data_IF_289196938473
#
_entry.id   IF_289196938473
#
_cell.length_a   1.000
_cell.length_b   1.000
_cell.length_c   1.000
_cell.angle_alpha   90.00
_cell.angle_beta   90.00
_cell.angle_gamma   90.00
#
_symmetry.space_group_name_H-M   'P 1'
#
loop_
_entity.id
_entity.type
_entity.pdbx_description
1 polymer ?
#
# COMPACT_ATOMS: atom_id res chain seq x y z
N UNK A 1 13.40 -27.17 -10.08
CA UNK A 1 13.00 -25.74 -10.83
C UNK A 1 11.84 -25.23 -11.12
N UNK A 2 11.44 -24.05 -10.18
CA UNK A 2 10.16 -23.61 -10.29
C UNK A 2 10.09 -22.82 -11.73
N UNK A 3 9.18 -22.86 -12.21
CA UNK A 3 8.99 -22.01 -13.69
C UNK A 3 8.27 -20.47 -12.65
N UNK A 4 8.70 -19.33 -12.82
CA UNK A 4 8.97 -17.81 -13.03
C UNK A 4 7.96 -18.04 -13.36
N UNK A 5 6.20 -17.68 -13.37
CA UNK A 5 5.83 -17.44 -13.91
C UNK A 5 5.25 -15.99 -14.25
N UNK A 6 6.11 -14.96 -15.76
CA UNK A 6 5.92 -14.01 -15.23
C UNK A 6 4.13 -13.80 -15.91
N UNK A 7 3.27 -12.96 -15.16
CA UNK A 7 1.93 -12.92 -15.62
C UNK A 7 1.94 -11.55 -16.07
N UNK A 8 2.35 -11.18 -16.76
CA UNK A 8 2.33 -9.76 -17.58
C UNK A 8 1.17 -9.78 -18.53
N UNK A 9 -0.37 -9.39 -17.88
CA UNK A 9 -1.55 -9.25 -19.04
C UNK A 9 -1.45 -8.03 -19.79
N UNK A 10 -1.28 -8.51 -21.06
CA UNK A 10 -0.96 -7.11 -22.04
C UNK A 10 -1.94 -5.68 -21.70
N UNK A 11 -3.39 -6.04 -21.19
CA UNK A 11 -4.48 -5.42 -21.22
C UNK A 11 -3.72 -4.30 -19.57
N UNK A 12 -3.47 -4.51 -19.00
CA UNK A 12 -3.14 -3.79 -18.06
C UNK A 12 -1.48 -3.36 -17.64
N UNK A 13 -0.91 -3.69 -19.04
CA UNK A 13 0.61 -3.04 -19.15
C UNK A 13 0.65 -1.23 -19.16
N UNK A 14 -0.77 -0.97 -20.37
CA UNK A 14 -0.43 0.44 -20.63
C UNK A 14 -0.81 1.16 -19.12
N UNK A 15 -1.84 0.66 -18.46
CA UNK A 15 -1.78 1.63 -17.51
C UNK A 15 -1.20 1.73 -16.14
N UNK A 16 -0.44 0.39 -16.16
CA UNK A 16 0.67 0.42 -15.34
C UNK A 16 1.38 1.31 -15.50
N UNK A 17 2.44 1.50 -16.36
CA UNK A 17 2.85 2.22 -17.33
C UNK A 17 2.61 3.92 -17.03
N UNK A 18 1.34 4.45 -17.05
CA UNK A 18 0.93 5.58 -16.70
C UNK A 18 1.06 5.71 -15.02
N UNK A 19 0.77 4.98 -14.44
CA UNK A 19 0.95 4.76 -12.93
C UNK A 19 2.10 5.12 -12.41
N UNK A 20 2.62 4.29 -12.83
CA UNK A 20 4.34 4.10 -12.61
C UNK A 20 4.82 5.05 -13.08
N UNK A 21 4.55 6.35 -14.25
CA UNK A 21 5.12 7.19 -14.52
C UNK A 21 4.78 8.50 -13.88
N UNK A 22 3.23 8.40 -13.08
CA UNK A 22 3.02 9.18 -12.31
C UNK A 22 3.48 9.13 -10.74
N UNK A 23 3.94 7.97 -10.75
CA UNK A 23 4.83 7.75 -9.10
C UNK A 23 6.13 8.13 -9.45
N UNK A 24 6.68 8.02 -10.51
CA UNK A 24 7.79 8.68 -10.22
C UNK A 24 8.38 9.80 -11.25
N UNK A 25 7.02 10.63 -10.96
CA UNK A 25 7.04 12.07 -11.37
C UNK A 25 8.45 12.42 -10.45
N UNK A 26 9.52 13.82 -10.98
CA UNK A 26 9.84 14.42 -10.14
C UNK A 26 11.12 13.77 -9.49
N UNK A 27 11.14 12.40 -9.68
CA UNK A 27 12.38 11.66 -9.43
C UNK A 27 13.70 11.96 -10.50
N UNK A 28 14.77 12.03 -9.78
CA UNK A 28 16.19 12.01 -10.56
C UNK A 28 16.26 10.81 -11.52
N UNK A 29 16.98 11.32 -12.73
CA UNK A 29 17.47 10.23 -13.69
C UNK A 29 18.05 8.71 -13.38
N UNK A 30 19.00 9.23 -12.22
CA UNK A 30 19.85 7.76 -11.79
C UNK A 30 19.14 6.91 -10.93
N UNK A 31 17.46 7.15 -11.07
CA UNK A 31 16.78 6.02 -10.01
C UNK A 31 15.63 5.70 -11.12
N UNK A 32 15.73 5.72 -12.14
CA UNK A 32 14.99 5.46 -13.73
C UNK A 32 15.63 3.95 -13.94
N UNK A 33 16.50 3.49 -14.16
CA UNK A 33 17.46 2.88 -14.28
C UNK A 33 17.37 0.99 -13.83
N UNK A 34 15.94 1.10 -12.78
CA UNK A 34 15.64 0.05 -12.27
C UNK A 34 14.22 -0.30 -12.80
N UNK A 35 14.27 -1.54 -13.82
CA UNK A 35 13.27 -2.26 -14.50
C UNK A 35 12.33 -3.02 -12.84
N UNK A 36 11.14 -2.73 -13.03
CA UNK A 36 10.28 -3.36 -12.05
C UNK A 36 9.21 -4.34 -13.04
N UNK A 37 8.97 -5.46 -12.43
CA UNK A 37 8.04 -6.63 -12.92
C UNK A 37 6.84 -6.39 -11.56
N UNK A 38 5.90 -6.18 -12.62
CA UNK A 38 4.48 -6.13 -11.55
C UNK A 38 3.63 -7.34 -11.70
N UNK A 39 3.46 -8.01 -10.74
CA UNK A 39 2.24 -9.28 -11.05
C UNK A 39 1.37 -8.47 -10.24
N UNK A 40 -0.03 -9.02 -10.86
CA UNK A 40 -1.23 -9.62 -9.57
C UNK A 40 -1.71 -10.76 -9.30
N UNK A 41 -1.96 -11.30 -8.86
CA UNK A 41 -2.57 -12.46 -7.95
C UNK A 41 -4.14 -12.77 -8.67
N UNK A 42 -4.74 -11.64 -9.17
CA UNK A 42 -5.86 -12.25 -10.22
C UNK A 42 -5.98 -11.38 -11.41
N UNK A 43 -5.50 -12.09 -12.59
CA UNK A 43 -5.46 -11.49 -13.98
C UNK A 43 -6.93 -10.69 -14.21
N UNK A 44 -7.99 -10.82 -13.57
CA UNK A 44 -9.39 -10.32 -14.41
C UNK A 44 -9.86 -9.48 -13.40
N UNK A 45 -9.04 -8.73 -12.33
CA UNK A 45 -9.18 -7.71 -11.63
C UNK A 45 -9.05 -6.10 -12.08
N UNK A 46 -10.44 -5.67 -11.85
CA UNK A 46 -10.40 -4.18 -12.87
C UNK A 46 -10.29 -3.03 -12.10
N UNK A 47 -10.14 -2.03 -12.88
CA UNK A 47 -10.65 -0.38 -11.60
C UNK A 47 -9.00 0.47 -11.85
N UNK A 48 -9.16 1.26 -11.06
CA UNK A 48 -7.91 2.21 -10.55
C UNK A 48 -7.61 2.33 -9.38
N UNK A 49 -8.33 1.90 -8.48
CA UNK A 49 -8.08 1.68 -6.68
C UNK A 49 -6.37 1.57 -6.24
N UNK A 50 -6.16 0.34 -7.63
CA UNK A 50 -5.21 0.14 -6.88
C UNK A 50 -3.39 1.19 -7.07
N UNK A 51 -3.72 2.03 -7.78
CA UNK A 51 -2.95 2.97 -7.67
C UNK A 51 -2.10 2.84 -6.62
N UNK A 52 -2.26 3.52 -5.64
CA UNK A 52 -1.48 3.53 -4.77
C UNK A 52 -0.62 2.98 -4.07
N UNK A 53 -1.47 1.43 -4.13
CA UNK A 53 -1.06 0.09 -4.13
C UNK A 53 0.41 -0.05 -4.69
N UNK A 54 0.44 -0.08 -6.48
CA UNK A 54 1.04 0.01 -7.40
C UNK A 54 2.69 0.99 -7.20
N UNK A 55 2.18 2.05 -6.95
CA UNK A 55 2.98 2.79 -6.54
C UNK A 55 3.81 2.77 -5.49
N UNK A 56 3.44 2.15 -4.03
CA UNK A 56 4.30 1.64 -2.76
C UNK A 56 5.19 0.86 -3.62
N UNK A 57 4.65 -0.16 -4.19
CA UNK A 57 5.24 -1.49 -4.83
C UNK A 57 6.53 -1.34 -5.18
N UNK A 58 6.13 -0.28 -6.43
CA UNK A 58 7.60 0.62 -7.25
C UNK A 58 8.39 1.33 -6.51
N UNK A 59 7.95 1.87 -5.45
CA UNK A 59 9.35 2.64 -4.79
C UNK A 59 10.01 1.75 -3.83
N UNK A 60 9.46 0.95 -2.97
CA UNK A 60 9.44 -0.22 -2.33
C UNK A 60 10.32 -0.96 -2.99
N UNK A 61 10.18 -1.57 -3.85
CA UNK A 61 11.28 -2.32 -4.63
C UNK A 61 12.73 -1.65 -5.44
N UNK A 62 12.30 -0.41 -5.69
CA UNK A 62 13.58 0.34 -5.86
C UNK A 62 14.57 0.67 -5.02
N UNK A 63 13.92 1.86 -3.59
CA UNK A 63 14.23 1.82 -2.79
C UNK A 63 15.02 1.19 -1.24
N UNK A 64 14.53 0.13 -1.07
CA UNK A 64 14.30 -0.74 0.22
C UNK A 64 15.14 -2.04 -0.48
N UNK A 65 16.67 -1.72 -0.98
CA UNK A 65 17.39 -3.12 -1.09
C UNK A 65 17.88 -3.51 -0.05
N UNK A 66 17.82 -3.58 1.20
CA UNK A 66 17.99 -4.68 2.63
C UNK A 66 17.07 -4.31 3.93
N UNK A 67 15.56 -4.51 3.62
CA UNK A 67 15.31 -4.61 5.14
C UNK A 67 13.74 -5.74 5.00
N UNK A 68 14.48 -6.24 5.47
CA UNK A 68 13.21 -7.42 6.77
C UNK A 68 12.15 -6.48 7.00
N UNK A 69 10.95 -6.35 5.96
CA UNK A 69 9.16 -5.76 6.58
C UNK A 69 8.76 -6.71 7.70
N UNK A 70 8.50 -6.23 8.59
CA UNK A 70 8.14 -7.01 9.79
C UNK A 70 6.69 -6.69 9.85
N UNK A 71 6.10 -5.82 9.16
CA UNK A 71 5.03 -5.70 9.13
C UNK A 71 4.41 -5.48 7.59
N UNK A 72 3.02 -5.69 7.36
CA UNK A 72 2.30 -5.94 6.26
C UNK A 72 1.92 -4.44 6.25
N UNK A 73 2.11 -4.27 4.34
CA UNK A 73 1.70 -2.80 4.25
C UNK A 73 0.45 -3.26 3.09
N UNK A 74 -0.85 -2.91 3.70
CA UNK A 74 -2.25 -2.52 2.24
C UNK A 74 -1.88 -0.98 1.79
N UNK A 75 -2.78 -0.89 1.17
CA UNK A 75 -2.75 0.06 0.35
C UNK A 75 -4.03 0.21 -0.75
N UNK A 76 -5.07 1.32 -1.29
CA UNK A 76 -6.04 1.41 -1.79
C UNK A 76 -6.10 3.21 -2.26
N UNK A 77 -6.06 3.52 -3.37
CA UNK A 77 -5.96 4.39 -3.71
C UNK A 77 -6.22 5.16 -5.47
N UNK A 78 -6.74 5.79 -5.69
CA UNK A 78 -6.75 6.44 -7.42
C UNK A 78 -5.58 7.22 -7.22
N UNK A 79 -4.27 7.17 -8.49
CA UNK A 79 -3.33 8.16 -8.36
C UNK A 79 -3.27 8.61 -9.71
N UNK A 80 -3.19 10.27 -9.39
CA UNK A 80 -3.50 11.24 -10.34
C UNK A 80 -1.88 11.44 -10.39
N UNK A 81 -1.90 12.28 -11.84
CA UNK A 81 -0.28 13.38 -11.80
C UNK A 81 -0.09 14.12 -10.58
N UNK A 82 1.17 14.22 -10.71
CA UNK A 82 1.96 14.58 -9.35
C UNK A 82 2.02 13.95 -8.24
N UNK A 83 1.50 13.02 -8.28
CA UNK A 83 1.35 12.02 -7.07
C UNK A 83 0.11 12.32 -6.17
N UNK A 84 -0.88 12.81 -6.77
CA UNK A 84 -2.47 13.13 -5.83
C UNK A 84 -2.98 11.51 -6.06
N UNK A 85 -3.69 11.74 -5.07
CA UNK A 85 -4.66 11.01 -4.47
C UNK A 85 -6.41 11.16 -4.33
N UNK A 86 -6.81 9.79 -5.10
CA UNK A 86 -8.30 10.48 -5.29
C UNK A 86 -8.88 9.21 -4.39
N UNK A 87 -10.24 10.11 -3.86
CA UNK A 87 -10.96 8.82 -3.10
C UNK A 87 -11.41 7.78 -4.38
N UNK A 88 -11.55 6.54 -3.26
CA UNK A 88 -11.75 5.30 -3.82
C UNK A 88 -13.32 4.73 -3.58
N UNK A 89 -13.86 4.28 -4.63
CA UNK A 89 -15.56 3.47 -4.25
C UNK A 89 -15.49 1.91 -3.42
N UNK A 90 -16.73 1.61 -3.24
CA UNK A 90 -16.53 0.59 -2.23
C UNK A 90 -15.26 0.74 -1.14
N UNK A 91 -15.23 2.11 -0.23
CA UNK A 91 -14.27 1.69 0.22
C UNK A 91 -14.23 0.55 2.41
N UNK A 92 -15.51 1.31 2.01
CA UNK A 92 -16.04 0.40 3.42
C UNK A 92 -15.59 -1.63 3.15
N UNK A 93 -16.16 -1.48 2.13
CA UNK A 93 -15.97 -3.01 2.08
C UNK A 93 -14.07 -3.35 1.53
N UNK A 94 -13.40 -2.75 1.01
CA UNK A 94 -12.05 -2.58 1.19
C UNK A 94 -11.64 -2.83 2.61
N UNK A 95 -12.03 -1.77 3.73
CA UNK A 95 -11.52 -1.62 4.93
C UNK A 95 -12.21 -3.01 5.38
N UNK A 96 -13.02 -3.92 5.46
CA UNK A 96 -13.66 -5.06 5.80
C UNK A 96 -12.76 -5.74 5.08
N UNK A 97 -12.23 -5.72 4.12
CA UNK A 97 -10.48 -6.91 3.54
C UNK A 97 -9.60 -7.23 4.56
N UNK A 98 -9.30 -5.49 4.50
CA UNK A 98 -8.46 -5.09 5.76
C UNK A 98 -8.17 -6.05 6.79
N UNK A 99 -9.31 -5.35 7.39
CA UNK A 99 -9.51 -6.13 8.87
C UNK A 99 -9.17 -7.84 8.88
N UNK A 100 -9.88 -8.13 7.76
CA UNK A 100 -9.40 -10.00 7.53
C UNK A 100 -8.21 -10.06 7.85
N UNK A 101 -7.17 -9.14 6.62
CA UNK A 101 -5.80 -10.02 6.52
C UNK A 101 -4.72 -9.14 6.61
N UNK A 102 -4.99 -8.18 7.43
CA UNK A 102 -3.95 -7.44 8.19
C UNK A 102 -3.84 -8.29 9.30
N UNK A 103 -2.63 -8.27 10.05
CA UNK A 103 -2.03 -8.76 11.10
C UNK A 103 -1.61 -7.39 12.48
N UNK A 104 -2.05 -7.55 13.45
CA UNK A 104 -1.10 -6.50 14.44
C UNK A 104 0.20 -5.89 14.20
N UNK A 105 0.42 -4.34 14.22
CA UNK A 105 0.88 -3.62 14.16
C UNK A 105 1.57 -3.47 12.15
N UNK A 106 0.36 -3.97 11.62
CA UNK A 106 0.61 -3.45 9.88
C UNK A 106 0.13 -2.77 9.88
N UNK A 107 0.17 -1.34 8.58
CA UNK A 107 -0.08 -0.52 8.03
C UNK A 107 -1.64 -0.46 7.00
N UNK A 108 -2.43 0.66 7.30
CA UNK A 108 -3.42 0.50 5.97
C UNK A 108 -3.04 2.05 5.34
N UNK A 109 -2.76 2.48 3.99
CA UNK A 109 -2.56 3.83 3.52
C UNK A 109 -3.95 3.77 2.67
N UNK A 110 -4.55 4.84 2.93
CA UNK A 110 -5.69 5.11 1.79
C UNK A 110 -6.04 6.87 1.59
N UNK A 111 -6.73 7.09 0.69
CA UNK A 111 -7.10 8.59 0.61
C UNK A 111 -7.68 9.27 1.35
N UNK A 112 -7.14 10.37 2.00
CA UNK A 112 -7.77 11.13 3.06
C UNK A 112 -9.21 11.63 2.30
N UNK A 113 -9.33 11.80 1.37
CA UNK A 113 -11.18 12.16 1.21
C UNK A 113 -11.54 11.00 1.38
N UNK A 114 -11.37 9.80 1.98
CA UNK A 114 -11.94 8.44 2.62
C UNK A 114 -12.09 8.66 3.70
N UNK A 115 -11.63 9.31 4.73
CA UNK A 115 -11.61 9.45 6.44
C UNK A 115 -12.58 9.88 6.46
N UNK A 116 -13.30 10.85 6.17
CA UNK A 116 -14.48 11.85 7.13
C UNK A 116 -15.53 10.85 7.58
N UNK A 117 -16.13 10.28 6.28
CA UNK A 117 -17.48 9.56 6.08
C UNK A 117 -17.08 7.82 6.74
N UNK A 118 -16.02 7.62 7.43
CA UNK A 118 -16.04 6.29 7.72
C UNK A 118 -14.82 6.38 8.59
N UNK A 119 -14.96 7.15 9.53
CA UNK A 119 -14.40 6.75 10.93
C UNK A 119 -14.62 6.07 11.61
N UNK A 120 -15.87 5.88 12.11
CA UNK A 120 -16.32 4.76 12.88
C UNK A 120 -15.68 3.03 12.76
N UNK A 121 -15.37 2.83 11.17
CA UNK A 121 -15.15 1.60 10.83
C UNK A 121 -13.52 1.65 10.72
N UNK A 122 -12.75 2.89 10.58
CA UNK A 122 -11.43 3.00 10.73
C UNK A 122 -10.68 2.84 11.91
N UNK A 123 -11.61 3.35 12.99
CA UNK A 123 -11.24 3.25 14.76
C UNK A 123 -11.11 1.42 14.86
N UNK A 124 -12.46 1.08 14.11
CA UNK A 124 -11.87 -0.72 15.04
C UNK A 124 -10.36 -1.44 14.49
N UNK A 125 -10.11 -1.03 12.90
CA UNK A 125 -8.52 -1.07 12.26
C UNK A 125 -7.62 -0.75 13.53
N UNK A 126 -7.61 0.64 14.21
CA UNK A 126 -7.03 1.01 14.89
C UNK A 126 -7.01 0.81 16.43
N UNK A 127 -7.88 0.07 16.85
CA UNK A 127 -8.30 -0.59 17.93
C UNK A 127 -7.50 -2.07 17.90
N UNK A 128 -7.61 -2.82 16.74
CA UNK A 128 -6.65 -4.24 16.28
C UNK A 128 -5.38 -3.81 16.38
N UNK A 129 -4.78 -2.45 16.56
CA UNK A 129 -3.29 -2.28 16.25
C UNK A 129 -3.14 -2.02 14.82
N UNK A 130 -3.77 -1.80 14.00
CA UNK A 130 -3.24 -1.24 12.41
C UNK A 130 -3.08 -0.11 12.34
N UNK A 131 -2.04 0.28 11.88
CA UNK A 131 -1.94 2.08 11.58
C UNK A 131 -2.14 2.87 10.48
N UNK A 132 -2.81 3.92 10.66
CA UNK A 132 -3.76 4.31 9.43
C UNK A 132 -3.27 5.34 8.47
N UNK A 133 -3.01 5.75 7.78
CA UNK A 133 -1.99 6.33 6.65
C UNK A 133 -3.75 6.83 6.02
N UNK A 134 -3.73 7.96 5.79
CA UNK A 134 -4.78 8.85 5.54
C UNK A 134 -4.06 10.05 4.76
N UNK A 135 -3.78 10.45 3.53
CA UNK A 135 -2.94 10.71 2.75
C UNK A 135 -3.54 11.57 1.38
N UNK A 136 -3.01 12.55 1.18
CA UNK A 136 -3.53 13.34 -0.10
C UNK A 136 -2.57 13.10 -1.05
N UNK A 137 -1.27 12.64 -0.60
CA UNK A 137 -0.28 12.54 -1.89
C UNK A 137 0.72 11.85 -1.85
N UNK A 138 1.08 10.89 -2.43
CA UNK A 138 2.11 9.71 -2.49
C UNK A 138 3.10 10.30 -1.47
N UNK A 139 3.73 11.57 -1.50
CA UNK A 139 5.01 11.99 -0.90
C UNK A 139 4.46 12.13 0.50
N UNK A 140 3.33 11.93 0.66
CA UNK A 140 2.83 12.05 2.35
C UNK A 140 3.27 9.98 3.20
N UNK A 141 4.42 9.92 1.98
CA UNK A 141 4.22 8.05 2.82
C UNK A 141 5.77 8.09 2.36
N UNK A 142 6.68 9.38 2.07
CA UNK A 142 7.93 8.84 1.22
C UNK A 142 8.85 8.35 2.41
N UNK A 143 8.79 8.48 3.86
CA UNK A 143 9.66 7.68 5.04
C UNK A 143 9.23 6.21 5.51
N UNK A 144 7.81 5.51 4.36
CA UNK A 144 8.47 4.27 3.74
C UNK A 144 9.38 3.39 2.80
N UNK A 145 9.95 4.48 2.06
CA UNK A 145 10.88 4.29 0.77
C UNK A 145 12.30 4.87 1.36
N UNK A 146 12.16 6.36 1.45
CA UNK A 146 13.59 6.98 1.91
C UNK A 146 14.29 6.39 3.18
N UNK A 147 15.35 5.82 2.96
CA UNK A 147 16.21 5.36 3.70
C UNK A 147 16.15 6.43 5.21
N UNK A 148 16.23 6.37 6.32
CA UNK A 148 16.10 7.08 7.46
C UNK A 148 17.38 8.06 7.11
N UNK A 149 17.24 8.86 6.47
CA UNK A 149 18.60 10.13 6.92
C UNK A 149 18.83 10.40 8.03
N UNK A 150 20.14 10.26 8.87
CA UNK A 150 20.14 10.30 10.11
C UNK A 150 20.33 11.50 10.39
N UNK A 151 18.87 12.60 10.98
CA UNK A 151 18.36 13.40 11.38
C UNK A 151 17.64 13.34 12.44
N UNK A 152 18.86 14.06 13.56
CA UNK A 152 18.07 14.64 15.34
C UNK A 152 16.36 14.22 15.48
N UNK A 153 16.42 13.57 16.48
CA UNK A 153 15.11 13.61 17.56
C UNK A 153 14.36 14.78 17.21
N UNK A 154 13.41 14.47 16.29
CA UNK A 154 12.08 15.19 16.53
C UNK A 154 10.49 14.80 17.15
N UNK A 155 10.13 14.39 18.36
CA UNK A 155 9.14 13.75 18.57
C UNK A 155 7.85 14.48 17.37
N UNK A 156 7.41 14.01 16.05
CA UNK A 156 5.91 14.16 15.81
C UNK A 156 5.04 14.33 16.93
N UNK A 157 3.97 15.11 16.90
CA UNK A 157 3.33 15.04 17.62
C UNK A 157 1.71 14.39 17.94
N UNK A 158 1.90 13.23 17.10
CA UNK A 158 1.02 11.89 17.25
C UNK A 158 1.02 10.82 17.81
N UNK A 159 1.42 10.83 19.33
CA UNK A 159 1.92 9.37 20.28
C UNK A 159 1.14 9.67 21.52
N UNK A 160 -0.28 9.10 21.43
CA UNK A 160 -1.02 9.15 22.27
C UNK A 160 -1.69 7.52 22.08
N UNK A 161 -1.80 6.61 23.01
CA UNK A 161 -1.91 5.36 23.42
C UNK A 161 -4.04 5.02 23.25
N UNK A 162 -4.36 4.40 22.87
CA UNK A 162 -5.14 2.92 23.25
C UNK A 162 -5.19 1.73 22.75
N UNK A 163 -5.18 0.82 22.72
CA UNK A 163 -5.44 0.07 24.15
C UNK A 163 -6.10 -1.45 24.25
N UNK A 164 -5.24 -2.20 24.56
CA UNK A 164 -5.15 -3.77 24.30
C UNK A 164 -6.27 -4.51 24.69
N UNK A 165 -7.30 -5.77 23.84
CA UNK A 165 -7.47 -6.68 24.32
C UNK A 165 -7.38 -7.89 23.39
N UNK A 166 -7.86 -8.61 24.14
CA UNK A 166 -8.25 -10.43 23.18
C UNK A 166 -9.11 -10.61 22.58
N UNK A 167 -9.06 -11.11 21.36
CA UNK A 167 -10.74 -11.81 20.96
C UNK A 167 -10.73 -12.70 19.70
N UNK A 168 -10.27 -14.10 19.75
CA UNK A 168 -10.95 -15.08 18.77
C UNK A 168 -11.72 -14.24 17.54
N UNK A 169 -11.34 -15.55 16.80
CA UNK A 169 -11.63 -16.11 15.29
C UNK A 169 -12.81 -16.85 14.67
N UNK A 170 -13.64 -16.05 13.82
CA UNK A 170 -14.00 -17.25 13.06
C UNK A 170 -14.51 -17.07 11.70
N UNK A 171 -14.00 -17.59 10.40
CA UNK A 171 -14.06 -17.27 9.46
C UNK A 171 -15.28 -17.62 8.50
N UNK A 172 -15.52 -16.82 6.70
CA UNK A 172 -16.00 -17.06 6.06
C UNK A 172 -15.41 -16.85 5.09
N UNK A 173 -15.88 -16.97 3.74
CA UNK A 173 -14.86 -17.06 2.28
C UNK A 173 -16.04 -16.38 1.41
N UNK A 174 -16.01 -15.29 1.24
CA UNK A 174 -16.51 -14.59 -0.46
C UNK A 174 -14.87 -13.83 -1.33
N UNK A 175 -14.78 -13.87 -2.50
CA UNK A 175 -13.66 -13.30 -3.38
C UNK A 175 -13.81 -11.75 -3.31
N UNK A 176 -12.70 -11.10 -2.80
CA UNK A 176 -11.95 -9.61 -2.97
C UNK A 176 -10.99 -10.23 -2.49
N UNK A 177 -9.95 -9.54 -3.61
CA UNK A 177 -8.37 -9.70 -3.55
C UNK A 177 -7.67 -8.31 -2.75
N UNK A 178 -7.02 -8.79 -1.82
CA UNK A 178 -6.47 -8.03 -0.98
C UNK A 178 -4.62 -8.21 -1.66
N UNK A 179 -4.24 -7.24 -2.35
CA UNK A 179 -2.71 -7.54 -2.41
C UNK A 179 -2.19 -7.32 -1.49
N UNK A 180 -1.41 -8.74 -0.89
CA UNK A 180 -0.49 -8.89 0.05
C UNK A 180 0.96 -8.94 -0.94
N UNK A 181 1.65 -8.03 -0.84
CA UNK A 181 3.14 -8.10 -1.40
C UNK A 181 3.96 -9.37 -0.71
N UNK A 182 4.40 -10.14 -0.92
CA UNK A 182 4.93 -10.89 -0.68
C UNK A 182 6.69 -10.65 -1.20
N UNK A 183 7.75 -10.09 -0.81
CA UNK A 183 8.96 -9.74 -1.17
C UNK A 183 9.91 -11.21 -1.37
N UNK A 184 10.24 -11.76 -2.37
CA UNK A 184 11.72 -12.58 -2.75
C UNK A 184 12.18 -12.27 -3.33
N UNK A 185 13.36 -11.65 -2.77
CA UNK A 185 14.56 -11.10 -3.47
C UNK A 185 15.15 -12.18 -4.14
N UNK A 186 15.40 -12.31 -5.53
CA UNK A 186 16.36 -13.46 -6.37
C UNK A 186 17.61 -12.41 -5.77
N UNK A 187 18.81 -13.58 -5.91
CA UNK A 187 20.25 -12.91 -5.25
C UNK A 187 20.65 -13.16 -6.74
#
# INVERSE_FOLDING_TARGET
>A
MNGMRSCASDRKSAQVKRLLSYARQGEGIETLDIDVVVGFDDDDFEGQSFGLALALADKLARFQSSRTSPNRLCATGILGNGGQLSAVDAFPEKVHLAFQALEPHSTLAFPNANLLDHTPLLNRLAEADIELRAVNNLADLSELWQTPTTATDHPGPWKHWIGAVLGASLGLSIPSLLVVFYFTLAQ
#
